data_IF_252890660491
#
_entry.id   IF_252890660491
#
_cell.length_a   1.000
_cell.length_b   1.000
_cell.length_c   1.000
_cell.angle_alpha   90.00
_cell.angle_beta   90.00
_cell.angle_gamma   90.00
#
_symmetry.space_group_name_H-M   'P 1'
#
loop_
_entity.id
_entity.type
_entity.pdbx_description
1 polymer ?
#
# COMPACT_ATOMS: atom_id res chain seq x y z
N UNK A 1 -38.52 21.36 -38.52
CA UNK A 1 -38.57 22.01 -37.02
C UNK A 1 -37.27 21.49 -35.69
N UNK A 2 -37.12 22.45 -35.51
CA UNK A 2 -35.67 22.24 -34.50
C UNK A 2 -35.45 21.14 -33.94
N UNK A 3 -33.99 20.80 -34.19
CA UNK A 3 -32.99 19.85 -33.98
C UNK A 3 -31.53 20.24 -33.24
N UNK A 4 -31.29 22.02 -34.04
CA UNK A 4 -30.28 22.40 -33.02
C UNK A 4 -30.22 22.72 -31.79
N UNK A 5 -31.09 22.66 -30.90
CA UNK A 5 -30.74 22.46 -29.28
C UNK A 5 -30.58 21.37 -29.05
N UNK A 6 -31.21 20.03 -29.74
CA UNK A 6 -30.66 18.69 -29.42
C UNK A 6 -29.38 18.61 -29.07
N UNK A 7 -28.81 18.75 -30.12
CA UNK A 7 -27.53 18.44 -30.58
C UNK A 7 -26.48 19.66 -29.51
N UNK A 8 -26.74 20.84 -29.29
CA UNK A 8 -25.82 21.42 -28.20
C UNK A 8 -26.19 20.69 -26.83
N UNK A 9 -27.21 20.00 -26.90
CA UNK A 9 -27.84 19.60 -25.21
C UNK A 9 -27.04 18.44 -25.38
N UNK A 10 -26.83 17.48 -26.34
CA UNK A 10 -25.90 16.22 -26.10
C UNK A 10 -24.21 16.90 -26.26
N UNK A 11 -23.73 17.31 -26.73
CA UNK A 11 -22.57 18.19 -26.54
C UNK A 11 -22.39 18.71 -25.42
N UNK A 12 -22.94 19.77 -24.95
CA UNK A 12 -22.97 20.03 -23.30
C UNK A 12 -22.80 18.73 -22.44
N UNK A 13 -24.07 17.39 -23.00
CA UNK A 13 -23.74 16.28 -21.62
C UNK A 13 -22.61 15.84 -21.98
N UNK A 14 -21.65 15.75 -23.52
CA UNK A 14 -20.55 14.80 -23.15
C UNK A 14 -19.88 15.82 -22.65
N UNK A 15 -19.19 16.78 -22.77
CA UNK A 15 -18.38 17.74 -22.27
C UNK A 15 -18.81 17.63 -20.15
N UNK A 16 -19.75 17.85 -20.09
CA UNK A 16 -20.28 17.86 -18.62
C UNK A 16 -19.63 16.42 -17.80
N UNK A 17 -20.42 15.69 -18.61
CA UNK A 17 -19.30 13.86 -18.43
C UNK A 17 -18.26 13.17 -18.73
N UNK A 18 -17.41 14.63 -19.73
CA UNK A 18 -16.04 14.25 -19.51
C UNK A 18 -15.72 14.74 -17.74
N UNK A 19 -15.88 16.33 -17.72
CA UNK A 19 -15.64 16.96 -16.36
C UNK A 19 -15.81 16.04 -15.17
N UNK A 20 -17.14 15.51 -15.22
CA UNK A 20 -17.30 14.38 -14.38
C UNK A 20 -16.25 13.88 -13.85
N UNK A 21 -15.56 12.77 -14.88
CA UNK A 21 -14.87 11.50 -14.88
C UNK A 21 -13.86 11.88 -14.54
N UNK A 22 -13.24 13.35 -15.04
CA UNK A 22 -11.90 13.94 -14.84
C UNK A 22 -11.60 14.23 -13.19
N UNK A 23 -13.13 14.49 -12.74
CA UNK A 23 -12.73 15.27 -11.13
C UNK A 23 -12.79 14.11 -10.69
N UNK A 24 -13.77 12.82 -10.75
CA UNK A 24 -13.73 11.40 -10.35
C UNK A 24 -12.30 10.84 -10.31
N UNK A 25 -11.67 10.91 -11.46
CA UNK A 25 -10.48 10.17 -11.49
C UNK A 25 -9.06 11.27 -10.94
N UNK A 26 -9.47 12.76 -10.16
CA UNK A 26 -8.83 13.13 -9.06
C UNK A 26 -9.02 12.68 -7.87
N UNK A 27 -10.24 12.39 -7.79
CA UNK A 27 -10.52 12.11 -6.27
C UNK A 27 -10.29 11.27 -6.10
N UNK A 28 -10.06 10.03 -7.21
CA UNK A 28 -9.65 8.44 -6.72
C UNK A 28 -8.41 9.06 -6.60
N UNK A 29 -7.43 9.79 -7.08
CA UNK A 29 -6.04 9.84 -6.45
C UNK A 29 -5.51 10.18 -5.54
N UNK A 30 -6.26 11.10 -5.17
CA UNK A 30 -6.09 12.11 -3.40
C UNK A 30 -6.31 11.38 -2.62
N UNK A 31 -7.40 9.90 -2.77
CA UNK A 31 -7.70 9.15 -2.00
C UNK A 31 -6.77 8.26 -1.77
N UNK A 32 -6.09 7.66 -2.67
CA UNK A 32 -4.82 6.63 -2.76
C UNK A 32 -3.93 7.54 -2.36
N UNK A 33 -3.78 8.47 -2.48
CA UNK A 33 -2.77 9.18 -1.80
C UNK A 33 -2.22 9.43 -0.39
N UNK A 34 -4.39 9.74 0.14
CA UNK A 34 -4.17 9.80 1.37
C UNK A 34 -4.33 8.25 1.67
N UNK A 35 -5.04 7.55 1.86
CA UNK A 35 -4.67 5.84 2.00
C UNK A 35 -2.76 5.62 1.99
N UNK A 36 -2.34 5.76 1.02
CA UNK A 36 -1.15 5.51 1.37
C UNK A 36 -0.18 6.48 2.31
N UNK A 37 -0.65 7.38 2.52
CA UNK A 37 -0.15 8.55 3.67
C UNK A 37 -0.36 7.74 5.04
N UNK A 38 -1.61 7.18 5.10
CA UNK A 38 -2.16 6.67 6.26
C UNK A 38 -1.19 5.37 6.80
N UNK A 39 -0.81 4.90 5.81
CA UNK A 39 0.00 3.02 5.64
C UNK A 39 1.12 3.36 6.45
N UNK A 40 1.68 4.86 5.60
CA UNK A 40 2.94 5.20 6.07
C UNK A 40 3.43 5.71 7.68
N UNK A 41 2.36 6.56 7.66
CA UNK A 41 2.20 6.92 9.42
C UNK A 41 2.37 5.78 10.23
N UNK A 42 1.12 4.84 10.00
CA UNK A 42 1.14 4.03 10.48
C UNK A 42 1.90 2.59 11.10
N UNK A 43 2.33 2.63 9.96
CA UNK A 43 4.04 1.81 9.52
C UNK A 43 5.41 2.50 10.29
N UNK A 44 5.44 3.71 10.50
CA UNK A 44 6.85 4.30 10.82
C UNK A 44 6.35 4.16 12.58
N UNK A 45 5.05 4.62 13.27
CA UNK A 45 4.69 4.44 14.32
C UNK A 45 4.86 2.83 14.67
N UNK A 46 4.55 2.17 14.55
CA UNK A 46 4.84 0.55 14.66
C UNK A 46 5.95 0.16 14.44
N UNK A 47 7.00 0.99 13.29
CA UNK A 47 8.24 0.85 13.86
C UNK A 47 9.44 1.50 15.21
N UNK A 48 8.79 2.54 15.46
CA UNK A 48 9.10 3.21 16.34
C UNK A 48 9.12 2.69 18.41
N UNK A 49 7.30 1.54 17.95
CA UNK A 49 7.00 1.07 19.05
C UNK A 49 8.00 -0.42 19.19
N UNK A 50 8.62 -0.90 18.20
CA UNK A 50 9.56 -2.19 17.62
C UNK A 50 10.95 -1.47 18.15
N UNK A 51 11.51 0.15 19.11
CA UNK A 51 12.48 0.77 18.79
C UNK A 51 13.02 0.52 17.76
N UNK A 52 13.08 0.39 16.85
CA UNK A 52 13.44 0.55 15.54
C UNK A 52 14.29 -1.31 15.19
N UNK A 53 13.77 -2.17 16.25
CA UNK A 53 14.56 -3.40 15.74
C UNK A 53 13.22 -4.30 15.14
N UNK A 54 13.78 -3.75 13.42
CA UNK A 54 13.12 -4.50 12.31
C UNK A 54 13.23 -6.42 11.76
N UNK A 55 14.44 -6.31 13.11
CA UNK A 55 14.60 -7.96 13.19
C UNK A 55 13.48 -8.58 13.58
N UNK A 56 12.94 -8.09 14.48
CA UNK A 56 12.07 -8.70 15.88
C UNK A 56 10.61 -8.27 14.78
N UNK A 57 10.62 -7.20 14.60
CA UNK A 57 9.48 -7.11 13.72
C UNK A 57 8.93 -7.83 12.35
N UNK A 58 9.91 -8.19 11.88
CA UNK A 58 9.68 -9.12 10.57
C UNK A 58 9.91 -10.18 10.72
N UNK A 59 10.07 -10.81 12.06
CA UNK A 59 9.86 -12.29 13.11
C UNK A 59 8.28 -12.06 13.00
N UNK A 60 7.86 -11.22 13.41
CA UNK A 60 6.83 -11.35 13.84
C UNK A 60 5.49 -11.06 12.79
N UNK A 61 6.21 -10.31 11.89
CA UNK A 61 4.89 -10.28 10.50
C UNK A 61 4.85 -11.31 10.23
N UNK A 62 6.07 -12.15 9.57
CA UNK A 62 6.46 -13.81 9.13
C UNK A 62 5.43 -14.61 10.45
N UNK A 63 5.22 -14.74 11.05
CA UNK A 63 3.96 -15.29 12.24
C UNK A 63 2.83 -15.20 12.13
N UNK A 64 2.93 -13.80 11.89
CA UNK A 64 1.22 -13.31 11.76
C UNK A 64 0.52 -13.37 10.29
N UNK A 65 1.74 -14.18 9.22
CA UNK A 65 1.22 -14.46 7.86
C UNK A 65 1.15 -13.27 7.06
N UNK A 66 1.31 -12.05 7.44
CA UNK A 66 1.61 -11.09 6.53
C UNK A 66 3.12 -10.30 5.75
N UNK A 67 3.60 -11.05 5.48
CA UNK A 67 4.79 -10.84 5.29
C UNK A 67 5.64 -12.27 4.37
N UNK A 68 5.49 -12.27 2.82
CA UNK A 68 5.94 -12.84 1.88
C UNK A 68 7.56 -13.06 1.91
N UNK A 69 7.70 -14.40 1.19
CA UNK A 69 9.15 -14.84 0.97
C UNK A 69 10.33 -13.55 0.26
N UNK A 70 9.76 -12.92 -0.28
CA UNK A 70 10.49 -11.76 -1.24
C UNK A 70 10.75 -11.14 -0.44
N UNK A 71 9.71 -10.77 0.78
CA UNK A 71 9.91 -9.30 1.43
C UNK A 71 10.65 -9.42 2.42
N UNK A 72 11.33 -10.77 3.12
CA UNK A 72 12.10 -10.62 4.47
C UNK A 72 13.37 -10.43 4.44
N UNK A 73 14.22 -9.73 2.64
CA UNK A 73 15.08 -9.13 2.95
C UNK A 73 15.14 -7.84 3.79
N UNK A 74 13.84 -7.29 3.53
CA UNK A 74 13.49 -5.90 3.78
C UNK A 74 13.73 -5.59 5.41
N UNK A 75 13.65 -6.73 6.45
CA UNK A 75 13.24 -6.63 7.75
C UNK A 75 14.51 -7.78 8.33
N UNK A 76 15.60 -7.96 7.41
CA UNK A 76 17.12 -8.59 7.44
C UNK A 76 16.55 -10.45 8.26
N UNK A 77 15.68 -11.10 7.80
CA UNK A 77 15.26 -11.96 8.11
C UNK A 77 14.88 -12.93 7.50
N UNK A 78 15.85 -13.11 6.05
CA UNK A 78 15.62 -13.76 4.89
C UNK A 78 16.40 -15.14 5.41
N UNK A 79 17.81 -14.65 6.06
CA UNK A 79 18.47 -16.07 6.81
C UNK A 79 17.69 -17.16 8.17
N UNK A 80 16.76 -16.41 8.40
CA UNK A 80 16.16 -17.03 9.98
C UNK A 80 15.47 -18.38 9.42
N UNK A 81 14.90 -18.43 8.64
CA UNK A 81 13.92 -19.41 7.82
C UNK A 81 14.91 -20.50 7.02
N UNK A 82 16.20 -20.33 6.75
CA UNK A 82 17.11 -21.09 6.24
C UNK A 82 17.81 -22.41 7.45
N UNK A 83 17.21 -22.60 8.63
CA UNK A 83 17.54 -23.90 9.36
C UNK A 83 18.73 -23.42 9.81
N UNK A 84 19.62 -22.50 10.08
CA UNK A 84 20.63 -22.52 10.90
C UNK A 84 20.61 -20.83 11.66
N UNK A 85 20.23 -21.73 13.00
CA UNK A 85 20.43 -21.08 14.09
C UNK A 85 21.69 -21.60 14.74
N UNK A 86 22.29 -20.56 14.75
CA UNK A 86 24.02 -20.65 15.10
C UNK A 86 24.49 -21.23 16.69
N UNK A 87 22.92 -20.43 17.40
CA UNK A 87 23.22 -20.86 18.87
C UNK A 87 22.22 -22.15 19.40
N UNK A 88 22.32 -23.12 18.24
CA UNK A 88 21.80 -24.43 18.11
C UNK A 88 22.78 -25.14 18.39
N UNK A 89 24.04 -24.60 18.31
CA UNK A 89 25.23 -26.03 17.91
C UNK A 89 26.08 -25.71 19.18
N UNK A 90 25.86 -24.87 20.17
CA UNK A 90 26.22 -24.64 21.34
C UNK A 90 25.84 -25.27 22.49
N UNK A 91 24.95 -26.57 22.40
CA UNK A 91 24.46 -27.17 23.60
C UNK A 91 24.46 -28.37 23.23
N UNK A 92 25.75 -29.41 22.58
CA UNK A 92 25.92 -29.98 22.34
C UNK A 92 27.43 -30.80 22.73
#
# INVERSE_FOLDING_TARGET
MSKPNLNKLLQQKAELEARIQQTRNREALEERKRDTRRKILAGAYVIKLAENDLKKLGRELIAAGMLEPRDYALFGVANDLDGTDPDRLALV
#
